data_IF_823742175317
#
_entry.id   IF_823742175317
#
_cell.length_a   1.000
_cell.length_b   1.000
_cell.length_c   1.000
_cell.angle_alpha   90.00
_cell.angle_beta   90.00
_cell.angle_gamma   90.00
#
_symmetry.space_group_name_H-M   'P 1'
#
loop_
_entity.id
_entity.type
_entity.pdbx_description
1 polymer ?
#
# COMPACT_ATOMS: atom_id res chain seq x y z
N UNK A 1 -16.38 6.05 5.37
CA UNK A 1 -15.42 5.06 6.91
C UNK A 1 -16.14 3.80 6.55
N UNK A 2 -14.94 2.82 6.43
CA UNK A 2 -16.06 1.18 6.29
C UNK A 2 -16.65 1.17 6.96
N UNK A 3 -16.35 1.72 8.41
CA UNK A 3 -17.49 0.75 9.81
C UNK A 3 -18.86 1.89 9.66
N UNK A 4 -19.11 2.74 8.49
CA UNK A 4 -20.56 3.25 7.99
C UNK A 4 -21.11 2.73 6.94
N UNK A 5 -20.63 1.66 6.18
CA UNK A 5 -21.80 1.37 5.46
C UNK A 5 -21.68 -0.52 5.70
N UNK A 6 -21.23 -0.90 6.97
CA UNK A 6 -21.93 -1.94 7.66
C UNK A 6 -23.37 -1.84 8.66
N UNK A 7 -24.09 -3.40 7.85
CA UNK A 7 -25.44 -3.71 8.88
C UNK A 7 -25.64 -3.17 9.66
N UNK A 8 -24.60 -3.63 10.77
CA UNK A 8 -24.44 -3.28 11.72
C UNK A 8 -22.68 -3.06 12.44
N UNK A 9 -23.00 -1.60 12.60
CA UNK A 9 -21.50 -0.91 13.23
C UNK A 9 -21.13 -1.50 14.58
N UNK A 10 -21.97 -2.18 15.11
CA UNK A 10 -21.29 -2.39 16.65
C UNK A 10 -20.02 -3.80 16.39
N UNK A 11 -20.59 -4.84 15.39
CA UNK A 11 -20.01 -5.68 15.22
C UNK A 11 -18.44 -5.52 14.55
N UNK A 12 -18.20 -3.66 13.93
CA UNK A 12 -16.85 -4.00 13.39
C UNK A 12 -15.56 -4.59 14.06
N UNK A 13 -15.87 -3.79 15.17
CA UNK A 13 -14.16 -4.54 15.88
C UNK A 13 -14.31 -6.21 15.83
N UNK A 14 -15.03 -7.08 16.14
CA UNK A 14 -15.64 -8.24 15.74
C UNK A 14 -14.94 -8.99 14.45
N UNK A 15 -15.36 -8.17 13.68
CA UNK A 15 -15.26 -8.57 12.21
C UNK A 15 -13.83 -8.58 12.01
N UNK A 16 -13.49 -7.37 12.55
CA UNK A 16 -11.96 -7.14 12.47
C UNK A 16 -10.93 -8.08 13.05
N UNK A 17 -11.19 -8.27 14.14
CA UNK A 17 -10.69 -9.27 15.09
C UNK A 17 -10.68 -10.56 14.06
N UNK A 18 -11.54 -11.21 13.72
CA UNK A 18 -11.74 -12.42 12.99
C UNK A 18 -11.15 -12.68 11.47
N UNK A 19 -11.11 -11.42 10.82
CA UNK A 19 -10.70 -11.29 9.39
C UNK A 19 -8.93 -10.97 10.07
N UNK A 20 -8.61 -10.85 10.86
CA UNK A 20 -6.90 -10.82 11.21
C UNK A 20 -6.68 -11.97 11.79
N UNK A 21 -7.21 -13.07 12.36
CA UNK A 21 -6.73 -13.95 13.04
C UNK A 21 -6.83 -15.09 11.89
N UNK A 22 -8.04 -14.54 10.88
CA UNK A 22 -7.79 -15.69 9.53
C UNK A 22 -7.00 -15.57 8.72
N UNK A 23 -6.52 -13.90 7.99
CA UNK A 23 -5.31 -13.21 7.63
C UNK A 23 -3.92 -13.94 8.22
N UNK A 24 -4.03 -14.00 9.65
CA UNK A 24 -2.70 -14.41 10.37
C UNK A 24 -2.58 -16.42 10.12
N UNK A 25 -3.54 -17.17 9.62
CA UNK A 25 -3.66 -18.45 9.81
C UNK A 25 -3.12 -18.82 8.04
N UNK A 26 -3.77 -17.91 7.04
CA UNK A 26 -3.33 -18.30 6.20
C UNK A 26 -2.06 -17.66 5.89
N UNK A 27 -1.41 -16.16 6.34
CA UNK A 27 0.17 -15.99 5.91
C UNK A 27 1.11 -16.93 6.89
N UNK A 28 0.39 -17.57 8.27
CA UNK A 28 1.69 -18.19 8.68
C UNK A 28 1.44 -19.80 7.89
N UNK A 29 0.05 -20.64 7.19
CA UNK A 29 0.52 -21.80 6.41
C UNK A 29 0.73 -21.67 5.29
N UNK A 30 0.67 -20.70 4.45
CA UNK A 30 1.29 -20.36 3.11
C UNK A 30 2.93 -20.13 3.38
N UNK A 31 3.81 -19.20 4.19
CA UNK A 31 4.91 -18.82 4.67
C UNK A 31 5.52 -20.41 4.99
N UNK A 32 4.80 -21.24 5.58
CA UNK A 32 5.32 -22.75 6.39
C UNK A 32 5.17 -23.86 5.00
N UNK A 33 4.79 -23.93 4.44
CA UNK A 33 4.43 -24.62 3.17
C UNK A 33 5.48 -24.24 2.12
N UNK A 34 5.80 -23.01 2.03
CA UNK A 34 6.81 -22.49 1.01
C UNK A 34 8.18 -23.19 1.70
N UNK A 35 8.62 -22.78 3.17
CA UNK A 35 9.77 -23.09 3.76
C UNK A 35 10.04 -24.42 3.44
N UNK A 36 9.39 -25.38 3.58
CA UNK A 36 9.07 -26.54 3.65
C UNK A 36 9.54 -26.98 2.16
N UNK A 37 8.88 -26.46 0.90
CA UNK A 37 8.98 -27.14 -0.58
C UNK A 37 10.35 -26.23 -0.92
N UNK A 38 10.69 -24.92 -0.54
CA UNK A 38 12.17 -24.61 -1.26
C UNK A 38 13.28 -24.59 -0.65
N UNK A 39 13.14 -24.77 0.90
CA UNK A 39 14.36 -24.87 2.07
C UNK A 39 14.75 -23.95 1.87
N UNK A 40 16.25 -24.38 2.28
CA UNK A 40 17.94 -23.02 1.57
C UNK A 40 17.41 -22.82 -0.01
N UNK A 41 16.54 -22.98 -0.76
CA UNK A 41 16.40 -22.05 -2.05
C UNK A 41 15.50 -20.65 -1.81
N UNK A 42 14.62 -20.82 -0.33
CA UNK A 42 14.23 -19.70 -0.80
C UNK A 42 14.15 -18.24 -0.81
N UNK A 43 13.89 -17.65 -1.96
CA UNK A 43 14.29 -16.03 -2.37
C UNK A 43 13.45 -15.22 -1.40
N UNK A 44 14.05 -14.42 -1.08
CA UNK A 44 12.48 -13.34 -0.61
C UNK A 44 11.73 -13.21 -1.66
N UNK A 45 11.83 -13.31 -2.57
CA UNK A 45 10.60 -13.42 -3.50
C UNK A 45 9.94 -14.51 -3.70
N UNK A 46 9.03 -15.15 -3.17
CA UNK A 46 8.72 -16.37 -3.10
C UNK A 46 8.11 -16.96 -4.76
N UNK A 47 7.45 -16.16 -5.25
CA UNK A 47 7.34 -16.33 -6.95
C UNK A 47 8.51 -17.01 -8.25
N UNK A 48 9.42 -16.35 -7.41
CA UNK A 48 11.23 -16.16 -7.97
C UNK A 48 11.29 -18.01 -8.11
N UNK A 49 11.08 -19.08 -6.42
CA UNK A 49 11.31 -20.19 -6.95
C UNK A 49 10.84 -21.42 -7.44
N UNK A 50 9.31 -20.30 -8.04
CA UNK A 50 8.51 -21.30 -8.77
C UNK A 50 9.27 -21.71 -9.76
N UNK A 51 9.69 -23.04 -10.34
CA UNK A 51 10.18 -23.82 -11.42
C UNK A 51 9.62 -24.23 -12.86
N UNK A 52 8.10 -24.34 -12.74
CA UNK A 52 7.35 -24.16 -13.62
C UNK A 52 7.31 -22.00 -14.05
N UNK A 53 8.17 -22.01 -15.68
CA UNK A 53 8.50 -20.82 -16.41
C UNK A 53 6.72 -20.13 -16.22
N UNK A 54 5.29 -21.14 -16.99
CA UNK A 54 4.41 -20.67 -17.27
C UNK A 54 3.60 -20.19 -15.89
N UNK A 55 3.48 -20.57 -15.02
CA UNK A 55 2.72 -20.71 -13.72
C UNK A 55 3.65 -19.06 -13.11
N UNK A 56 5.15 -19.10 -13.44
CA UNK A 56 5.95 -18.04 -12.70
C UNK A 56 5.43 -16.65 -13.71
N UNK A 57 4.92 -16.73 -14.42
CA UNK A 57 4.83 -15.92 -15.77
C UNK A 57 3.16 -15.30 -14.86
N UNK A 58 2.44 -16.06 -14.91
CA UNK A 58 0.96 -16.11 -14.86
C UNK A 58 0.91 -15.34 -13.13
N UNK A 59 1.40 -15.90 -12.22
CA UNK A 59 0.78 -15.31 -11.00
C UNK A 59 1.65 -13.93 -10.67
N UNK A 60 3.28 -13.80 -11.58
CA UNK A 60 3.60 -12.48 -11.56
C UNK A 60 2.63 -11.18 -12.30
N UNK A 61 2.33 -11.69 -13.45
CA UNK A 61 1.49 -10.76 -14.25
C UNK A 61 0.29 -10.80 -13.35
N UNK A 62 -0.28 -11.52 -11.73
CA UNK A 62 -1.12 -11.44 -11.52
C UNK A 62 -1.01 -9.98 -10.23
N UNK A 63 0.37 -10.40 -9.49
CA UNK A 63 0.34 -9.55 -9.06
C UNK A 63 0.93 -8.03 -9.42
N UNK A 64 1.73 -7.89 -10.64
CA UNK A 64 1.51 -6.72 -11.63
C UNK A 64 0.03 -5.76 -11.53
N UNK A 65 -0.40 -6.33 -11.86
CA UNK A 65 -2.12 -6.06 -11.96
C UNK A 65 -2.82 -5.66 -10.64
N UNK A 66 -2.45 -6.91 -9.60
CA UNK A 66 -2.66 -6.00 -8.97
C UNK A 66 -2.18 -5.21 -7.89
N UNK A 67 -1.22 -4.73 -7.98
CA UNK A 67 -0.24 -3.36 -7.63
C UNK A 67 -0.65 -2.31 -8.15
N UNK A 68 -1.20 -2.22 -9.62
CA UNK A 68 -1.48 -1.09 -10.41
C UNK A 68 -2.71 -0.59 -9.64
N UNK A 69 -3.52 -1.45 -9.85
CA UNK A 69 -5.27 -1.65 -9.39
C UNK A 69 -5.41 -0.71 -7.57
N UNK A 70 -4.14 -1.23 -6.93
CA UNK A 70 -3.87 -1.14 -5.59
C UNK A 70 -3.39 0.10 -5.15
N UNK A 71 -2.29 0.57 -5.78
CA UNK A 71 -1.91 1.63 -6.15
C UNK A 71 -2.51 3.00 -5.54
N UNK A 72 -2.98 3.32 -6.53
CA UNK A 72 -4.19 4.75 -6.29
C UNK A 72 -4.17 4.86 -4.60
N UNK A 73 -4.63 3.27 -3.94
CA UNK A 73 -6.27 3.96 -2.91
C UNK A 73 -4.62 4.46 -1.94
N UNK A 74 -3.86 3.69 -1.45
CA UNK A 74 -2.66 4.41 -0.37
C UNK A 74 -1.82 5.50 -1.14
N UNK A 75 -1.95 5.46 -2.22
CA UNK A 75 -1.30 7.14 -2.76
C UNK A 75 -1.94 8.32 -2.14
N UNK A 76 -3.40 8.54 -2.82
CA UNK A 76 -4.30 9.26 -2.35
C UNK A 76 -4.36 9.07 -1.04
N UNK A 77 -4.94 8.18 -0.03
CA UNK A 77 -4.40 8.11 1.28
C UNK A 77 -3.26 8.72 1.89
N UNK A 78 -1.92 8.50 1.80
CA UNK A 78 -0.91 8.95 1.84
C UNK A 78 -1.16 10.42 1.51
N UNK A 79 -1.41 10.92 0.71
CA UNK A 79 -1.51 12.42 -0.40
C UNK A 79 -2.25 13.28 1.16
N UNK A 80 -3.56 13.06 0.95
CA UNK A 80 -4.37 13.27 2.19
C UNK A 80 -4.04 13.59 3.43
N UNK A 81 -3.65 12.42 3.93
CA UNK A 81 -2.57 12.28 5.19
C UNK A 81 -1.66 13.78 5.52
N UNK A 82 -0.50 13.55 4.18
CA UNK A 82 0.60 14.30 4.39
C UNK A 82 -0.41 16.24 4.60
N UNK A 83 -1.29 15.99 3.38
CA UNK A 83 -2.34 17.32 3.62
C UNK A 83 -2.43 17.66 4.52
N UNK A 84 -3.57 17.25 5.28
CA UNK A 84 -3.79 17.38 6.73
C UNK A 84 -2.30 17.96 7.90
N UNK A 85 -1.56 17.22 7.76
CA UNK A 85 -0.16 17.48 8.68
C UNK A 85 0.59 18.61 7.92
N UNK A 86 0.80 19.02 6.99
CA UNK A 86 1.56 20.31 6.33
C UNK A 86 0.81 21.72 5.94
N UNK A 87 -0.68 21.50 5.63
CA UNK A 87 -1.34 22.57 4.27
C UNK A 87 -2.44 22.99 5.11
N UNK A 88 -2.64 22.56 6.19
CA UNK A 88 -4.28 23.22 6.97
C UNK A 88 -4.32 24.85 6.94
N UNK A 89 -3.26 25.44 6.59
CA UNK A 89 -3.25 27.08 6.71
C UNK A 89 -2.81 27.46 8.21
N UNK A 90 -2.52 28.74 8.48
CA UNK A 90 -1.82 29.38 10.12
C UNK A 90 -3.07 29.63 10.91
N UNK A 91 -3.26 29.43 12.09
CA UNK A 91 -1.87 28.96 12.89
C UNK A 91 -2.32 27.74 12.94
N UNK A 92 -2.63 26.80 12.26
CA UNK A 92 -2.71 24.90 12.82
C UNK A 92 -1.22 24.50 11.79
N UNK A 93 -0.77 24.99 10.94
CA UNK A 93 0.46 24.30 10.01
C UNK A 93 1.22 25.51 9.23
N UNK A 94 2.58 24.77 8.58
CA UNK A 94 3.44 25.68 8.35
C UNK A 94 3.02 26.57 6.98
N UNK A 95 2.42 25.60 5.86
CA UNK A 95 2.20 26.02 4.53
C UNK A 95 1.05 26.57 4.29
N UNK A 96 0.80 27.10 3.46
CA UNK A 96 -0.83 27.68 3.02
C UNK A 96 -1.71 26.61 2.32
N UNK A 97 -2.82 26.53 2.24
CA UNK A 97 -4.02 25.64 2.04
C UNK A 97 -3.87 25.42 0.38
N UNK A 98 -3.69 24.23 0.01
CA UNK A 98 -3.17 23.87 -1.16
C UNK A 98 -4.40 23.62 -2.69
N UNK A 99 -5.40 23.70 -1.89
CA UNK A 99 -6.65 24.49 -2.49
C UNK A 99 -6.92 25.79 -2.90
N UNK A 100 -7.27 26.50 -4.26
CA UNK A 100 -7.92 27.19 -3.94
C UNK A 100 -9.38 27.44 -3.42
N UNK A 101 -9.71 28.80 -3.10
CA UNK A 101 -11.72 29.03 -2.82
C UNK A 101 -12.44 28.52 -3.94
N UNK A 102 -11.54 28.35 -4.77
CA UNK A 102 -12.86 27.39 -6.13
C UNK A 102 -12.83 26.07 -6.33
N UNK A 103 -11.96 25.73 -5.39
CA UNK A 103 -11.83 23.81 -5.27
C UNK A 103 -10.89 23.61 -6.56
N UNK A 104 -10.43 24.50 -6.94
CA UNK A 104 -9.16 24.26 -7.99
C UNK A 104 -7.91 23.69 -7.23
N UNK A 105 -6.95 22.55 -7.63
CA UNK A 105 -5.39 22.46 -7.17
C UNK A 105 -4.93 23.22 -7.77
N UNK A 106 -3.94 24.43 -6.69
CA UNK A 106 -2.92 25.23 -6.87
C UNK A 106 -1.87 24.32 -7.53
N UNK A 107 -0.65 24.91 -9.03
CA UNK A 107 0.24 24.31 -9.24
C UNK A 107 1.32 23.91 -8.13
N UNK A 108 1.16 24.39 -6.81
CA UNK A 108 1.83 23.77 -5.73
C UNK A 108 1.79 22.79 -5.13
N UNK A 109 0.24 22.42 -5.32
CA UNK A 109 -0.55 21.07 -5.24
C UNK A 109 0.02 20.22 -5.74
N UNK A 110 0.45 20.39 -7.46
CA UNK A 110 0.52 19.12 -7.88
C UNK A 110 1.65 19.06 -8.04
N UNK A 111 2.71 19.80 -7.82
CA UNK A 111 4.01 19.75 -7.54
C UNK A 111 4.63 19.09 -5.66
N UNK A 112 3.66 18.90 -5.02
CA UNK A 112 3.70 18.25 -4.14
C UNK A 112 3.72 17.08 -4.40
N UNK A 113 2.17 16.34 -5.19
CA UNK A 113 1.94 15.03 -5.34
C UNK A 113 3.01 14.79 -6.54
N UNK A 114 3.48 14.84 -7.39
CA UNK A 114 4.66 14.68 -8.12
C UNK A 114 5.81 14.57 -7.43
N UNK A 115 6.41 15.55 -6.47
CA UNK A 115 7.35 15.15 -5.20
C UNK A 115 7.23 14.07 -4.61
N UNK A 116 5.74 13.65 -4.45
CA UNK A 116 5.80 12.59 -3.20
C UNK A 116 6.00 11.46 -4.38
N UNK A 117 5.38 10.87 -5.44
CA UNK A 117 5.32 9.89 -6.69
C UNK A 117 7.54 10.22 -6.73
N UNK A 118 7.88 10.83 -6.87
CA UNK A 118 9.54 10.78 -7.50
C UNK A 118 9.97 10.53 -6.25
N UNK A 119 10.05 11.27 -4.55
CA UNK A 119 10.30 10.79 -3.62
C UNK A 119 10.41 9.21 -3.05
N UNK A 120 8.76 8.45 -3.59
CA UNK A 120 9.16 7.01 -3.63
C UNK A 120 9.42 6.00 -4.61
N UNK A 121 9.77 6.70 -5.76
CA UNK A 121 10.83 6.35 -6.92
C UNK A 121 12.14 6.27 -6.88
N UNK A 122 12.83 7.21 -5.94
CA UNK A 122 13.96 7.48 -5.53
C UNK A 122 14.39 6.30 -4.47
N UNK A 123 13.81 6.22 -3.21
CA UNK A 123 13.42 5.06 -2.41
C UNK A 123 13.41 3.83 -3.43
N UNK A 124 12.73 3.83 -3.78
CA UNK A 124 12.97 2.10 -4.92
C UNK A 124 14.29 2.16 -5.50
N UNK A 125 14.55 2.98 -6.44
CA UNK A 125 15.70 3.29 -6.93
C UNK A 125 17.24 2.79 -5.83
N UNK A 126 17.19 3.61 -4.63
CA UNK A 126 18.60 2.85 -4.11
C UNK A 126 18.02 2.13 -3.08
N UNK A 127 17.37 1.76 -2.47
CA UNK A 127 16.84 0.47 -2.03
C UNK A 127 16.36 -0.51 -2.63
N UNK A 128 16.37 -1.40 -3.60
CA UNK A 128 15.92 -2.43 -3.58
C UNK A 128 15.97 -3.54 -3.25
N UNK A 129 15.75 -3.33 -1.74
CA UNK A 129 15.65 -4.78 -0.81
C UNK A 129 14.49 -4.58 0.02
N UNK A 130 13.33 -6.15 -0.62
CA UNK A 130 11.97 -6.12 -0.49
C UNK A 130 12.15 -6.62 0.71
N UNK A 131 13.09 -7.22 1.64
CA UNK A 131 13.16 -7.42 3.18
C UNK A 131 12.79 -5.96 3.99
N UNK A 132 13.24 -4.49 4.08
CA UNK A 132 12.90 -3.56 4.32
C UNK A 132 11.62 -3.05 4.33
N UNK A 133 10.59 -3.64 3.65
CA UNK A 133 9.57 -2.71 3.81
C UNK A 133 8.46 -3.56 4.67
#
# INVERSE_FOLDING_TARGET
TLEGNMIDPSKFQWMLDWSHVWAAIFKAAFGYICFLTFQNDTQQVITNNLHSAGFKGLVNICLVVKALLSYPLPYYAACELLERAFFRGRPKTIFPTIWTLDGDLKVWGLAWRIGIVVFTILMACFIPHFQIL
#
